data_IF_486994166471
#
_entry.id   IF_486994166471
#
_cell.length_a   1.000
_cell.length_b   1.000
_cell.length_c   1.000
_cell.angle_alpha   90.00
_cell.angle_beta   90.00
_cell.angle_gamma   90.00
#
_symmetry.space_group_name_H-M   'P 1'
#
loop_
_entity.id
_entity.type
_entity.pdbx_description
1 polymer ?
#
# COMPACT_ATOMS: atom_id res chain seq x y z
N UNK A 1 3.14 19.17 7.75
CA UNK A 1 3.78 18.22 7.06
C UNK A 1 3.66 17.87 5.77
N UNK A 2 4.28 18.25 4.46
CA UNK A 2 3.65 17.89 3.11
C UNK A 2 2.99 16.69 2.87
N UNK A 3 1.46 17.63 2.27
CA UNK A 3 0.50 16.23 1.87
C UNK A 3 1.21 15.65 0.58
N UNK A 4 1.41 14.55 0.52
CA UNK A 4 1.63 13.46 -0.42
C UNK A 4 0.52 12.24 -1.08
N UNK A 5 0.00 11.85 -0.32
CA UNK A 5 -1.45 11.14 -0.64
C UNK A 5 -2.42 11.68 -1.83
N UNK A 6 -2.52 11.58 -3.49
CA UNK A 6 -3.65 11.99 -4.05
C UNK A 6 -5.05 11.24 -3.72
N UNK A 7 -5.68 12.22 -3.73
CA UNK A 7 -7.26 11.57 -3.81
C UNK A 7 -8.09 12.68 -4.53
N UNK A 8 -9.14 11.97 -4.54
CA UNK A 8 -10.37 12.59 -5.24
C UNK A 8 -10.12 12.17 -7.22
N UNK A 9 -11.38 12.78 -7.98
CA UNK A 9 -10.99 12.90 -9.15
C UNK A 9 -9.81 13.74 -9.94
N UNK A 10 -9.07 13.42 -10.95
CA UNK A 10 -8.40 13.72 -11.90
C UNK A 10 -8.92 15.89 -12.38
N UNK A 11 -8.49 16.40 -12.44
CA UNK A 11 -8.40 17.68 -12.88
C UNK A 11 -7.45 18.18 -13.69
N UNK A 12 -8.15 19.34 -14.43
CA UNK A 12 -7.04 20.23 -15.36
C UNK A 12 -6.02 21.37 -14.88
N UNK A 13 -5.15 21.74 -15.49
CA UNK A 13 -4.28 22.67 -14.54
C UNK A 13 -4.73 23.60 -14.46
N UNK A 14 -5.91 24.09 -15.32
CA UNK A 14 -6.85 25.38 -14.96
C UNK A 14 -7.49 25.39 -13.27
N UNK A 15 -8.05 24.26 -13.17
CA UNK A 15 -8.95 23.89 -12.09
C UNK A 15 -7.91 23.79 -11.05
N UNK A 16 -6.60 22.68 -10.95
CA UNK A 16 -5.73 23.30 -10.22
C UNK A 16 -5.32 24.18 -9.81
N UNK A 17 -5.11 24.96 -10.67
CA UNK A 17 -4.43 27.06 -10.18
C UNK A 17 -5.10 27.20 -9.52
N UNK A 18 -6.56 27.18 -9.90
CA UNK A 18 -8.29 28.20 -8.55
C UNK A 18 -8.25 26.89 -7.31
N UNK A 19 -7.55 26.29 -7.32
CA UNK A 19 -7.55 25.48 -6.20
C UNK A 19 -6.17 25.85 -5.55
N UNK A 20 -4.75 25.87 -5.94
CA UNK A 20 -3.86 25.99 -5.14
C UNK A 20 -3.58 27.63 -4.82
N UNK A 21 -4.48 28.80 -5.74
CA UNK A 21 -4.55 29.84 -5.16
C UNK A 21 -5.76 30.09 -3.79
N UNK A 22 -6.30 29.04 -3.57
CA UNK A 22 -7.35 29.15 -1.94
C UNK A 22 -6.07 27.77 -1.34
N UNK A 23 -4.96 28.07 -1.59
CA UNK A 23 -4.44 27.02 -0.21
C UNK A 23 -4.05 25.29 0.21
N UNK A 24 -4.99 25.03 -1.13
CA UNK A 24 -4.95 23.45 -1.62
C UNK A 24 -4.00 23.16 -2.26
N UNK A 25 -3.27 21.94 -1.54
CA UNK A 25 -2.36 21.10 -1.99
C UNK A 25 -2.74 20.14 -3.11
N UNK A 26 -2.02 20.79 -4.66
CA UNK A 26 -2.30 19.65 -5.64
C UNK A 26 -1.42 19.43 -6.18
N UNK A 27 -0.73 18.11 -6.81
CA UNK A 27 0.15 18.07 -7.68
C UNK A 27 0.32 17.03 -9.12
N UNK A 28 0.42 16.74 -10.01
CA UNK A 28 0.26 16.49 -10.91
C UNK A 28 0.57 14.72 -10.86
N UNK A 29 -0.40 14.11 -11.41
CA UNK A 29 -0.40 12.62 -10.99
C UNK A 29 -0.35 11.65 -12.58
N UNK A 30 1.24 11.12 -12.57
CA UNK A 30 1.19 10.20 -13.44
C UNK A 30 1.16 10.59 -14.92
N UNK A 31 1.19 11.72 -15.77
CA UNK A 31 0.68 12.26 -16.96
C UNK A 31 -1.00 12.04 -17.45
N UNK A 32 -1.69 12.04 -16.04
CA UNK A 32 -3.45 11.82 -16.04
C UNK A 32 -3.91 12.98 -16.16
N UNK A 33 -3.30 13.83 -15.56
CA UNK A 33 -3.96 15.52 -14.74
C UNK A 33 -2.98 15.59 -13.36
N UNK A 34 -3.91 16.63 -12.94
CA UNK A 34 -3.78 17.29 -11.38
C UNK A 34 -4.83 16.34 -10.19
N UNK A 35 -4.48 15.89 -9.20
CA UNK A 35 -5.44 15.63 -8.14
C UNK A 35 -4.74 16.74 -6.76
N UNK A 36 -6.08 16.94 -6.00
CA UNK A 36 -5.73 17.11 -4.49
C UNK A 36 -4.88 16.38 -3.83
N UNK A 37 -3.62 16.40 -2.64
CA UNK A 37 -3.24 15.94 -1.97
C UNK A 37 -3.37 15.92 -0.44
N UNK A 38 -3.24 15.19 0.29
CA UNK A 38 -3.78 15.52 1.70
C UNK A 38 -2.11 14.37 2.53
N UNK A 39 -2.25 14.74 3.70
CA UNK A 39 -1.52 13.79 4.45
C UNK A 39 -1.59 12.33 4.77
N UNK A 40 -0.50 11.40 4.52
CA UNK A 40 -0.72 10.12 4.29
C UNK A 40 0.06 9.20 5.32
N UNK A 41 -0.17 9.25 6.73
CA UNK A 41 0.61 8.81 7.79
C UNK A 41 0.43 7.31 7.51
N UNK A 42 1.56 6.58 8.60
CA UNK A 42 2.20 5.55 9.25
C UNK A 42 0.64 5.35 9.73
N UNK A 43 -0.07 4.16 9.78
CA UNK A 43 -0.79 3.74 10.55
C UNK A 43 -0.57 2.76 11.84
N UNK A 44 -0.74 3.44 13.18
CA UNK A 44 0.16 3.51 14.08
C UNK A 44 -0.46 1.95 14.65
N UNK A 45 -2.36 2.11 14.54
CA UNK A 45 -3.07 1.28 15.48
C UNK A 45 -3.95 0.75 14.67
N UNK A 46 -4.42 -0.52 14.38
CA UNK A 46 -5.76 -0.61 14.18
C UNK A 46 -6.84 -0.93 15.58
N UNK A 47 -8.19 -0.05 15.40
CA UNK A 47 -8.53 0.17 17.05
C UNK A 47 -9.61 -1.19 16.84
N UNK A 48 -9.82 -1.89 15.51
CA UNK A 48 -11.34 -2.92 15.97
C UNK A 48 -9.80 -4.25 16.06
N UNK A 49 -8.89 -4.35 16.11
CA UNK A 49 -8.27 -5.19 15.77
C UNK A 49 -8.51 -6.40 16.75
N UNK A 50 -8.84 -6.50 18.44
CA UNK A 50 -9.47 -7.06 18.83
C UNK A 50 -10.24 -8.22 18.21
N UNK A 51 -11.77 -7.46 17.74
CA UNK A 51 -12.89 -7.95 17.52
C UNK A 51 -12.49 -8.66 15.97
N UNK A 52 -11.41 -8.15 14.76
CA UNK A 52 -11.09 -8.75 14.00
C UNK A 52 -9.86 -10.25 14.05
N UNK A 53 -9.21 -10.66 15.15
CA UNK A 53 -8.74 -11.43 15.28
C UNK A 53 -10.17 -12.49 15.76
N UNK A 54 -10.59 -11.94 16.83
CA UNK A 54 -11.79 -13.41 17.43
C UNK A 54 -12.53 -13.62 16.23
N UNK A 55 -12.63 -12.38 15.28
CA UNK A 55 -13.90 -13.34 14.24
C UNK A 55 -12.80 -14.21 13.39
N UNK A 56 -11.82 -13.69 12.59
CA UNK A 56 -10.73 -14.83 11.95
C UNK A 56 -10.24 -16.17 12.65
N UNK A 57 -9.93 -16.01 14.24
CA UNK A 57 -9.49 -17.21 14.68
C UNK A 57 -10.94 -17.82 15.03
N UNK A 58 -11.97 -17.50 14.84
CA UNK A 58 -13.47 -18.23 14.77
C UNK A 58 -13.54 -18.42 13.29
N UNK A 59 -13.04 -18.68 12.31
CA UNK A 59 -13.11 -19.06 11.17
C UNK A 59 -13.78 -17.85 10.16
N UNK A 60 -14.29 -17.19 10.55
CA UNK A 60 -14.93 -16.01 9.57
C UNK A 60 -13.81 -15.09 8.85
N UNK A 61 -14.35 -15.25 7.56
CA UNK A 61 -13.88 -14.36 6.83
C UNK A 61 -14.32 -12.84 6.90
N UNK A 62 -13.43 -11.75 7.05
CA UNK A 62 -13.27 -10.59 7.99
C UNK A 62 -13.06 -9.52 6.79
N UNK A 63 -14.26 -8.80 6.40
CA UNK A 63 -13.84 -8.13 5.15
C UNK A 63 -13.32 -6.03 6.42
N UNK A 64 -12.57 -5.88 6.04
CA UNK A 64 -11.76 -4.56 6.99
C UNK A 64 -10.81 -3.67 6.88
N UNK A 65 -10.49 -2.56 7.18
CA UNK A 65 -9.85 -2.00 6.56
C UNK A 65 -10.01 -0.77 5.42
N UNK A 66 -10.93 -1.11 4.67
CA UNK A 66 -11.02 -0.87 3.23
C UNK A 66 -9.90 0.08 2.68
N UNK A 67 -10.52 1.19 1.82
CA UNK A 67 -9.26 1.65 1.30
C UNK A 67 -8.31 2.74 2.00
N UNK A 68 -8.15 2.03 3.65
CA UNK A 68 -6.89 2.48 4.47
C UNK A 68 -7.59 2.90 5.94
N UNK A 69 -8.59 2.50 6.20
CA UNK A 69 -9.65 2.97 7.00
C UNK A 69 -9.78 4.07 7.48
N UNK A 70 -10.55 4.51 8.70
CA UNK A 70 -11.02 6.23 8.73
C UNK A 70 -9.54 6.50 10.11
N UNK A 71 -8.60 7.57 9.74
CA UNK A 71 -7.51 8.08 10.31
C UNK A 71 -8.27 8.92 11.13
N UNK A 72 -7.84 8.40 12.80
CA UNK A 72 -8.18 9.12 13.67
C UNK A 72 -6.90 9.33 14.77
N UNK A 73 -7.25 10.40 16.00
CA UNK A 73 -6.51 10.76 17.38
C UNK A 73 -7.18 9.88 18.04
N UNK A 74 -6.21 9.23 19.08
CA UNK A 74 -6.94 9.42 20.37
C UNK A 74 -6.91 10.51 21.86
N UNK A 75 -7.65 11.23 21.98
CA UNK A 75 -7.93 12.14 22.71
C UNK A 75 -8.37 12.10 24.10
N UNK A 76 -7.59 11.49 24.92
CA UNK A 76 -8.19 11.06 26.07
C UNK A 76 -9.65 9.66 26.39
N UNK A 77 -9.33 8.87 25.10
CA UNK A 77 -10.29 7.69 25.16
C UNK A 77 -11.24 8.16 24.03
N UNK A 78 -10.66 9.45 23.99
CA UNK A 78 -11.94 9.44 22.58
C UNK A 78 -11.26 10.00 21.08
N UNK A 79 -11.93 9.42 20.43
CA UNK A 79 -11.63 9.17 18.97
C UNK A 79 -12.31 10.28 18.09
N UNK A 80 -10.94 10.91 17.59
CA UNK A 80 -11.67 12.20 16.59
C UNK A 80 -11.18 12.32 15.55
N UNK A 81 -11.57 12.30 14.02
CA UNK A 81 -11.22 12.25 13.12
C UNK A 81 -10.11 13.15 12.51
N UNK A 82 -9.23 12.19 12.10
CA UNK A 82 -8.13 13.18 11.69
C UNK A 82 -7.83 13.76 9.64
N UNK A 83 -7.36 14.96 9.31
CA UNK A 83 -7.53 15.00 7.91
C UNK A 83 -6.12 14.54 7.37
N UNK A 84 -6.37 13.58 7.01
CA UNK A 84 -5.44 12.27 6.37
C UNK A 84 -6.42 11.16 5.95
N UNK A 85 -5.35 10.24 4.72
CA UNK A 85 -5.96 9.30 4.68
C UNK A 85 -4.78 8.40 4.77
N UNK A 86 -5.12 7.26 5.41
CA UNK A 86 -4.29 5.89 5.13
C UNK A 86 -4.01 5.76 4.00
N UNK A 87 -2.57 4.97 3.82
CA UNK A 87 -2.60 4.04 2.59
C UNK A 87 -2.98 2.68 2.80
N UNK A 88 -4.01 1.71 1.99
CA UNK A 88 -4.18 0.81 2.31
C UNK A 88 -3.18 -0.65 2.61
N UNK A 89 -2.17 -0.07 1.80
CA UNK A 89 -1.10 -1.23 1.44
C UNK A 89 -0.57 -1.24 2.72
N UNK A 90 -0.37 -0.20 3.87
CA UNK A 90 0.28 -0.01 4.59
C UNK A 90 -0.75 -0.17 6.04
N UNK A 91 -2.08 -0.05 5.36
CA UNK A 91 -2.83 -0.43 6.47
C UNK A 91 -2.98 -2.09 6.57
N UNK A 92 -2.90 -2.63 5.31
CA UNK A 92 -3.28 -4.09 5.32
C UNK A 92 -1.55 -5.06 5.71
N UNK A 93 -0.48 -3.99 5.38
CA UNK A 93 0.51 -4.82 6.15
C UNK A 93 0.74 -4.85 7.89
N UNK A 94 0.07 -3.88 8.39
CA UNK A 94 -0.19 -3.67 9.66
C UNK A 94 -0.72 -4.95 10.12
N UNK A 95 -2.35 -4.68 9.60
CA UNK A 95 -3.17 -5.72 10.16
C UNK A 95 -2.59 -6.94 10.17
N UNK A 96 -2.12 -7.65 8.80
CA UNK A 96 -1.53 -8.45 8.55
C UNK A 96 -0.58 -9.39 9.50
N UNK A 97 0.24 -7.99 9.74
CA UNK A 97 1.35 -8.21 11.04
C UNK A 97 1.24 -8.62 12.90
N UNK A 98 0.04 -7.92 12.96
CA UNK A 98 -0.97 -7.98 14.47
C UNK A 98 -1.81 -8.88 14.57
N UNK A 99 -2.58 -9.40 13.18
CA UNK A 99 -3.14 -10.46 13.45
C UNK A 99 -2.16 -12.18 13.16
N UNK A 100 -0.93 -12.02 13.03
CA UNK A 100 -0.34 -13.01 12.62
C UNK A 100 -0.39 -13.91 11.83
N UNK A 101 -0.41 -13.29 10.67
CA UNK A 101 -1.05 -14.01 9.22
C UNK A 101 0.30 -14.58 8.61
N UNK A 102 0.14 -16.04 8.13
CA UNK A 102 1.13 -16.64 7.40
C UNK A 102 1.63 -15.73 5.94
N UNK A 103 0.59 -15.19 5.22
CA UNK A 103 0.27 -14.37 3.99
C UNK A 103 0.23 -13.18 3.81
N UNK A 104 0.81 -12.46 3.31
CA UNK A 104 0.34 -10.98 2.88
C UNK A 104 -0.07 -10.82 1.48
N UNK A 105 -1.24 -11.18 0.77
CA UNK A 105 -1.34 -10.88 -0.69
C UNK A 105 -1.95 -9.60 -0.96
N UNK A 106 -1.28 -8.88 -1.97
CA UNK A 106 -1.19 -7.34 -2.96
C UNK A 106 -1.88 -7.64 -4.12
N UNK A 107 -2.97 -7.55 -4.19
CA UNK A 107 -3.43 -7.81 -5.81
C UNK A 107 -3.38 -5.90 -6.47
N UNK A 108 -2.89 -6.07 -7.90
CA UNK A 108 -2.31 -4.76 -8.60
C UNK A 108 -3.05 -5.06 -9.90
N UNK A 109 -2.43 -3.91 -10.58
CA UNK A 109 -2.45 -4.51 -11.92
C UNK A 109 -1.32 -4.70 -13.24
N UNK A 110 -0.27 -5.46 -12.33
CA UNK A 110 0.26 -6.36 -13.07
C UNK A 110 0.59 -7.85 -12.57
N UNK A 111 1.06 -8.29 -13.34
CA UNK A 111 1.13 -9.93 -12.38
C UNK A 111 2.55 -9.96 -11.95
N UNK A 112 3.39 -9.39 -12.26
CA UNK A 112 4.91 -9.47 -11.55
C UNK A 112 5.66 -7.76 -11.05
N UNK A 113 6.20 -8.04 -9.64
CA UNK A 113 7.09 -6.67 -9.66
C UNK A 113 7.91 -6.24 -10.79
N UNK A 114 8.72 -5.15 -11.39
CA UNK A 114 9.00 -5.22 -12.51
C UNK A 114 10.84 -4.40 -11.89
N UNK A 115 11.70 -4.33 -12.60
CA UNK A 115 12.55 -3.36 -13.01
C UNK A 115 12.91 -2.82 -13.94
N UNK A 116 13.79 -1.34 -14.10
CA UNK A 116 13.39 -0.63 -15.30
C UNK A 116 12.14 -0.38 -16.11
N UNK A 117 11.34 -0.40 -15.39
CA UNK A 117 9.62 -0.42 -15.98
C UNK A 117 9.49 0.28 -17.20
N UNK A 118 9.09 -0.06 -18.22
CA UNK A 118 8.73 0.78 -19.61
C UNK A 118 9.88 1.05 -20.18
N UNK A 119 10.81 0.14 -20.07
CA UNK A 119 12.25 0.40 -20.87
C UNK A 119 12.61 -0.53 -21.41
N UNK A 120 13.61 -0.83 -21.94
CA UNK A 120 14.18 -2.00 -23.11
C UNK A 120 14.55 -2.97 -22.36
N UNK A 121 15.53 -2.73 -21.28
CA UNK A 121 15.67 -3.72 -20.30
C UNK A 121 15.06 -3.98 -19.21
N UNK A 122 13.62 -4.06 -19.26
CA UNK A 122 12.73 -4.23 -17.79
C UNK A 122 12.73 -5.50 -17.63
N UNK A 123 12.82 -6.18 -16.70
CA UNK A 123 13.18 -7.03 -16.45
C UNK A 123 11.56 -7.56 -14.94
N UNK A 124 10.82 -8.48 -15.18
CA UNK A 124 9.81 -9.16 -14.38
C UNK A 124 10.40 -9.97 -13.13
N UNK A 125 10.23 -9.67 -11.34
CA UNK A 125 10.97 -10.36 -10.98
C UNK A 125 9.85 -11.56 -10.42
N UNK A 126 10.08 -12.62 -10.04
CA UNK A 126 9.53 -13.71 -9.55
C UNK A 126 9.43 -13.58 -7.99
N UNK A 127 11.17 -13.71 -7.27
CA UNK A 127 11.29 -13.91 -6.25
C UNK A 127 12.04 -12.71 -6.22
N UNK A 128 12.08 -11.57 -4.85
CA UNK A 128 12.53 -10.79 -4.52
C UNK A 128 12.89 -10.79 -3.05
N UNK A 129 13.85 -10.99 -2.83
CA UNK A 129 14.50 -10.97 -1.25
C UNK A 129 14.65 -9.79 -0.18
N UNK A 130 14.26 -9.26 1.00
CA UNK A 130 14.46 -7.63 1.35
C UNK A 130 14.84 -6.96 1.00
N UNK A 131 16.61 -7.45 1.24
CA UNK A 131 17.84 -7.11 0.40
C UNK A 131 17.95 -5.92 -1.09
N UNK A 132 17.55 -7.32 -1.70
CA UNK A 132 17.05 -6.61 -3.15
C UNK A 132 16.24 -5.72 -3.39
N UNK A 133 15.21 -5.90 -3.31
CA UNK A 133 13.97 -4.89 -2.69
C UNK A 133 14.29 -3.44 -2.30
N UNK A 134 15.14 -3.49 -1.16
CA UNK A 134 15.76 -2.50 -0.38
C UNK A 134 17.10 -1.44 -1.42
N UNK A 135 18.21 -2.49 -2.36
CA UNK A 135 18.56 -2.01 -2.92
C UNK A 135 17.91 -1.50 -3.99
N UNK A 136 16.55 -2.21 -4.51
CA UNK A 136 15.74 -1.61 -5.79
C UNK A 136 15.12 0.01 -5.97
N UNK A 137 14.48 0.03 -4.15
CA UNK A 137 14.25 1.13 -3.87
C UNK A 137 15.35 2.17 -3.59
N UNK A 138 16.26 1.92 -3.58
CA UNK A 138 17.88 2.97 -3.24
C UNK A 138 17.75 3.21 -4.87
N UNK A 139 17.44 2.36 -5.69
CA UNK A 139 17.89 2.58 -6.97
C UNK A 139 16.50 3.37 -7.48
N UNK A 140 15.64 3.97 -6.98
CA UNK A 140 14.24 4.28 -7.24
C UNK A 140 13.29 3.51 -8.79
N UNK A 141 13.74 2.10 -8.66
CA UNK A 141 13.35 1.16 -9.54
C UNK A 141 11.75 1.37 -9.18
N UNK A 142 10.80 1.77 -8.40
CA UNK A 142 9.30 1.22 -8.29
C UNK A 142 8.68 2.98 -8.29
N UNK A 143 7.74 2.98 -8.98
CA UNK A 143 7.00 4.08 -9.11
C UNK A 143 6.01 4.70 -7.45
N UNK A 144 6.82 6.09 -7.33
CA UNK A 144 6.36 6.17 -5.88
C UNK A 144 5.27 6.30 -5.31
N UNK A 145 3.98 6.63 -6.38
CA UNK A 145 2.61 6.58 -6.44
C UNK A 145 1.51 5.08 -6.09
N UNK A 146 2.56 4.06 -6.60
CA UNK A 146 1.66 2.96 -7.16
C UNK A 146 2.25 1.82 -6.51
N UNK A 147 3.67 1.22 -6.98
CA UNK A 147 4.53 0.27 -6.90
C UNK A 147 4.99 0.22 -5.81
N UNK A 148 6.17 1.48 -5.60
CA UNK A 148 6.81 1.68 -4.37
C UNK A 148 6.32 1.05 -3.05
N UNK A 149 4.59 1.73 -2.56
CA UNK A 149 4.32 1.78 -1.13
C UNK A 149 3.96 0.10 -1.32
N UNK A 150 3.92 -0.71 -2.10
CA UNK A 150 3.16 -1.86 -1.84
C UNK A 150 4.20 -2.54 -1.60
N UNK A 151 5.89 -2.68 -2.40
CA UNK A 151 7.20 -3.12 -2.25
C UNK A 151 6.95 -2.98 -0.47
N UNK A 152 6.88 -1.39 0.05
CA UNK A 152 7.67 -1.48 0.95
C UNK A 152 6.40 -1.83 2.15
N UNK A 153 5.37 -2.30 1.89
CA UNK A 153 4.42 -3.11 3.07
C UNK A 153 4.57 -4.59 3.07
N UNK A 154 4.96 -5.05 1.70
CA UNK A 154 5.52 -6.53 1.68
C UNK A 154 6.73 -6.23 2.68
N UNK A 155 7.82 -5.56 2.19
CA UNK A 155 8.68 -5.55 2.87
C UNK A 155 8.74 -5.88 4.22
N UNK A 156 7.68 -4.92 5.21
CA UNK A 156 7.23 -4.50 6.23
C UNK A 156 6.73 -5.92 7.53
N UNK A 157 5.71 -6.68 6.00
CA UNK A 157 4.96 -8.16 6.64
C UNK A 157 6.09 -8.98 6.52
N UNK A 158 7.11 -9.10 5.65
CA UNK A 158 7.87 -10.41 5.50
C UNK A 158 9.09 -10.61 7.20
N UNK A 159 9.55 -9.12 7.21
CA UNK A 159 10.18 -8.57 8.45
C UNK A 159 9.92 -9.10 9.24
N UNK A 160 8.35 -8.74 9.53
CA UNK A 160 7.81 -8.71 10.67
C UNK A 160 7.93 -10.42 11.86
N UNK A 161 8.20 -11.51 10.81
CA UNK A 161 8.12 -12.65 11.50
C UNK A 161 9.28 -13.58 10.34
N UNK A 162 9.39 -14.78 11.12
CA UNK A 162 10.03 -16.10 10.25
C UNK A 162 9.34 -16.89 9.67
N UNK A 163 9.92 -16.85 8.20
CA UNK A 163 8.74 -17.59 7.14
C UNK A 163 7.69 -17.08 6.88
N UNK A 164 7.23 -15.63 7.32
CA UNK A 164 6.61 -14.84 6.16
C UNK A 164 7.30 -14.16 4.99
N UNK A 165 5.99 -14.48 4.25
CA UNK A 165 5.89 -13.89 2.30
C UNK A 165 4.85 -13.21 1.97
N UNK A 166 5.33 -12.25 1.35
CA UNK A 166 4.08 -11.18 1.00
C UNK A 166 4.18 -11.36 -0.49
N UNK A 167 2.69 -11.91 -1.35
CA UNK A 167 2.89 -11.76 -3.13
C UNK A 167 2.18 -10.53 -3.40
N UNK A 168 2.53 -10.36 -4.48
CA UNK A 168 2.44 -9.07 -5.40
C UNK A 168 2.02 -9.64 -6.60
N UNK A 169 1.04 -9.71 -7.27
CA UNK A 169 0.24 -10.47 -8.41
C UNK A 169 -1.26 -9.60 -8.87
N UNK A 170 -1.32 -9.63 -10.48
CA UNK A 170 -2.69 -9.45 -11.00
C UNK A 170 -3.53 -9.89 -10.03
N UNK A 171 -4.70 -8.68 -10.35
CA UNK A 171 -6.11 -9.56 -9.71
C UNK A 171 -6.91 -10.52 -9.95
N UNK A 172 -6.76 -10.80 -10.98
CA UNK A 172 -7.34 -11.99 -11.83
C UNK A 172 -6.36 -13.07 -12.25
N UNK A 173 -5.27 -13.27 -11.79
CA UNK A 173 -3.94 -13.91 -11.16
C UNK A 173 -4.23 -14.55 -9.73
N UNK A 174 -4.74 -13.84 -8.73
CA UNK A 174 -4.83 -14.63 -7.59
C UNK A 174 -4.73 -15.62 -7.07
N UNK A 175 -5.48 -16.57 -7.66
CA UNK A 175 -5.35 -18.01 -7.51
C UNK A 175 -4.08 -18.29 -7.74
N UNK A 176 -3.60 -18.22 -9.08
CA UNK A 176 -2.17 -18.42 -9.52
C UNK A 176 -1.02 -18.24 -8.60
N UNK A 177 -1.59 -17.16 -8.18
CA UNK A 177 -0.12 -16.71 -7.54
C UNK A 177 -0.16 -17.27 -6.27
N UNK A 178 -1.01 -17.26 -5.54
CA UNK A 178 -1.06 -17.72 -4.35
C UNK A 178 -0.45 -19.67 -4.06
N UNK A 179 -1.00 -20.73 -5.21
CA UNK A 179 -0.15 -21.22 -5.81
C UNK A 179 1.22 -21.43 -6.06
N UNK A 180 1.33 -20.48 -6.48
CA UNK A 180 2.88 -20.25 -6.89
C UNK A 180 3.30 -20.23 -8.05
N UNK A 181 2.46 -20.37 -8.88
CA UNK A 181 2.38 -20.52 -10.40
C UNK A 181 2.49 -19.05 -11.10
N UNK A 182 2.72 -17.56 -10.16
CA UNK A 182 2.74 -16.71 -10.64
C UNK A 182 2.82 -15.37 -9.52
N UNK A 183 3.37 -14.16 -10.09
CA UNK A 183 3.60 -13.34 -9.04
C UNK A 183 4.61 -13.03 -8.65
N UNK A 184 4.82 -11.64 -7.69
CA UNK A 184 6.21 -11.81 -7.02
C UNK A 184 6.46 -12.22 -5.48
N UNK A 185 7.14 -12.92 -5.42
CA UNK A 185 7.25 -13.24 -3.78
C UNK A 185 8.10 -12.47 -3.21
N UNK A 186 7.64 -11.70 -1.83
CA UNK A 186 8.87 -11.33 -1.42
C UNK A 186 9.08 -11.77 -0.10
N UNK A 187 10.31 -12.10 0.33
CA UNK A 187 10.73 -12.83 1.91
C UNK A 187 12.13 -12.79 2.15
N UNK A 188 12.66 -13.27 3.66
CA UNK A 188 13.67 -13.10 4.19
C UNK A 188 14.91 -13.65 3.13
#
# INVERSE_FOLDING_TARGET
>A
KNPTKPIGSFMTKEEADKLVAQGVSVVEDSGRGYRKVVASPMPLRICELGTIRTLAEAGHVVITCGGGGIPVFDEGGKLVGAEAVIDKDNASSLLAREIRADYLVILTAVEKVAINFGKENQEWLSDLSIDQANQYIAEEQFAKGSMLPKVEAAIRFAESGEGRNALITLLEKAKEGINGETGTVIHK
#
